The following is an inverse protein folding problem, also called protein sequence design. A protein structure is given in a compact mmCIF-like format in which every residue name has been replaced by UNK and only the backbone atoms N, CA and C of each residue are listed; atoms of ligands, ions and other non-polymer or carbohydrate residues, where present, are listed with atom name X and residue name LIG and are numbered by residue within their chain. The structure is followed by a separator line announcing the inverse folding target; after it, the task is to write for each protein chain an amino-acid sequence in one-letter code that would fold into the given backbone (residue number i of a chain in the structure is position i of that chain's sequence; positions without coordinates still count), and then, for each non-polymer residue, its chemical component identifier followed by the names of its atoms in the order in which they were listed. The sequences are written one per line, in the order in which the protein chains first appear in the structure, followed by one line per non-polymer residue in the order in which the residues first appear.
data_IF_793271356351
#
_entry.id   IF_793271356351
#
_cell.length_a   1.000
_cell.length_b   1.000
_cell.length_c   1.000
_cell.angle_alpha   90.00
_cell.angle_beta   90.00
_cell.angle_gamma   90.00
#
_symmetry.space_group_name_H-M   'P 1'
#
loop_
_entity.id
_entity.type
_entity.pdbx_description
1 polymer ?
#
# COMPACT_ATOMS: atom_id res chain seq x y z
N UNK A 1 20.67 -28.92 -3.28
CA UNK A 1 19.33 -27.89 -3.11
C UNK A 1 20.01 -25.89 -3.14
N UNK A 2 20.87 -25.82 -3.92
CA UNK A 2 21.24 -24.63 -4.66
C UNK A 2 20.75 -23.52 -5.21
N UNK A 3 19.85 -23.95 -6.63
CA UNK A 3 19.14 -23.74 -7.48
C UNK A 3 18.26 -22.77 -7.05
N UNK A 4 17.52 -23.38 -6.37
CA UNK A 4 16.49 -22.43 -5.91
C UNK A 4 16.52 -21.61 -5.48
N UNK A 5 18.20 -21.25 -4.65
CA UNK A 5 17.81 -19.63 -3.51
C UNK A 5 18.27 -18.65 -4.65
N UNK A 6 19.05 -18.68 -5.75
CA UNK A 6 19.25 -17.54 -6.87
C UNK A 6 17.95 -16.68 -7.03
N UNK A 7 17.02 -18.10 -7.90
CA UNK A 7 15.31 -17.52 -8.59
C UNK A 7 14.73 -16.59 -7.38
N UNK A 8 14.56 -17.76 -6.04
CA UNK A 8 13.33 -17.10 -4.86
C UNK A 8 14.40 -15.38 -4.70
N UNK A 9 15.50 -15.28 -4.39
CA UNK A 9 16.27 -14.01 -3.95
C UNK A 9 16.12 -12.76 -4.97
N UNK A 10 16.25 -13.41 -6.24
CA UNK A 10 15.66 -12.24 -7.48
C UNK A 10 14.01 -11.91 -7.41
N UNK A 11 13.29 -13.11 -6.96
CA UNK A 11 11.86 -12.36 -6.82
C UNK A 11 11.58 -11.60 -5.50
N UNK A 12 12.30 -11.93 -4.63
CA UNK A 12 12.45 -11.07 -3.45
C UNK A 12 12.80 -9.67 -3.58
N UNK A 13 14.30 -9.15 -4.31
CA UNK A 13 14.54 -8.52 -4.67
C UNK A 13 13.67 -7.27 -5.83
N UNK A 14 13.09 -8.42 -6.80
CA UNK A 14 12.03 -7.68 -7.85
C UNK A 14 10.75 -7.32 -6.24
N UNK A 15 10.21 -7.80 -6.07
CA UNK A 15 8.75 -7.72 -4.78
C UNK A 15 9.24 -6.40 -4.18
N UNK A 16 10.59 -5.85 -3.72
CA UNK A 16 11.00 -5.54 -3.13
C UNK A 16 11.30 -3.68 -4.07
N UNK A 17 11.88 -3.83 -4.85
CA UNK A 17 12.14 -3.20 -6.14
C UNK A 17 10.43 -2.26 -6.78
N UNK A 18 9.41 -3.40 -6.69
CA UNK A 18 8.46 -2.99 -7.43
C UNK A 18 7.35 -2.09 -6.39
N UNK A 19 7.43 -2.85 -5.01
CA UNK A 19 6.54 -2.02 -3.98
C UNK A 19 7.66 -0.62 -3.65
N UNK A 20 8.76 -0.51 -3.37
CA UNK A 20 9.67 0.62 -3.47
C UNK A 20 8.99 1.63 -4.25
N UNK A 21 9.21 1.20 -5.59
CA UNK A 21 8.83 2.11 -7.12
C UNK A 21 7.13 2.25 -6.68
N UNK A 22 6.49 1.61 -6.24
CA UNK A 22 5.24 1.47 -6.31
C UNK A 22 4.89 2.58 -5.30
N UNK A 23 5.73 2.89 -3.81
CA UNK A 23 5.53 3.81 -3.02
C UNK A 23 6.01 5.12 -3.46
N UNK A 24 6.73 5.18 -4.18
CA UNK A 24 7.34 6.55 -4.86
C UNK A 24 6.68 7.49 -5.37
N UNK A 25 5.64 6.14 -6.52
CA UNK A 25 4.94 6.89 -7.25
C UNK A 25 3.92 7.40 -6.54
N UNK A 26 3.27 6.94 -5.46
CA UNK A 26 2.30 7.14 -4.48
C UNK A 26 2.88 8.77 -3.81
N UNK A 27 3.80 8.33 -3.15
CA UNK A 27 4.45 9.87 -2.56
C UNK A 27 4.48 10.43 -3.44
N UNK A 28 5.34 10.65 -4.55
CA UNK A 28 4.55 11.62 -5.94
C UNK A 28 3.41 12.46 -6.03
N UNK A 29 2.76 11.80 -5.69
CA UNK A 29 1.27 12.13 -6.00
C UNK A 29 0.40 12.88 -4.66
N UNK A 30 1.11 12.37 -3.46
CA UNK A 30 0.38 12.93 -2.24
C UNK A 30 0.18 14.07 -1.96
N UNK A 31 1.30 15.28 -3.00
CA UNK A 31 0.93 16.63 -2.59
C UNK A 31 -0.25 17.01 -3.21
N UNK A 32 -0.74 16.31 -4.23
CA UNK A 32 -2.56 16.35 -5.00
C UNK A 32 -2.82 16.19 -3.69
N UNK A 33 -2.66 15.32 -2.73
CA UNK A 33 -3.49 14.82 -1.96
C UNK A 33 -3.18 15.56 -0.81
N UNK A 34 -3.01 16.46 -0.48
CA UNK A 34 -3.07 17.12 0.57
C UNK A 34 -3.88 18.66 0.69
N UNK A 35 -3.98 19.02 -0.66
CA UNK A 35 -4.30 20.80 -1.24
C UNK A 35 -5.61 20.46 -1.43
N UNK A 36 -6.12 18.98 -1.74
CA UNK A 36 -7.57 19.07 -2.02
C UNK A 36 -8.73 18.95 -0.81
N UNK A 37 -8.12 18.84 0.32
CA UNK A 37 -8.75 19.01 2.01
C UNK A 37 -9.65 17.76 2.04
N UNK A 38 -9.14 16.39 1.74
CA UNK A 38 -9.81 15.49 1.73
C UNK A 38 -10.32 15.06 2.87
N UNK A 39 -11.73 14.24 2.62
CA UNK A 39 -12.79 13.77 3.71
C UNK A 39 -12.14 13.18 4.91
N UNK A 40 -11.90 12.84 5.98
CA UNK A 40 -10.87 12.84 6.96
C UNK A 40 -10.99 11.41 7.53
N UNK A 41 -12.48 10.68 6.65
CA UNK A 41 -13.05 9.40 6.39
C UNK A 41 -11.96 8.41 5.80
N UNK A 42 -11.59 8.99 4.35
CA UNK A 42 -10.49 8.27 3.18
C UNK A 42 -9.27 8.73 3.93
N UNK A 43 -9.06 8.99 4.38
CA UNK A 43 -7.38 9.44 5.25
C UNK A 43 -7.57 8.66 6.29
N UNK A 44 -8.29 8.37 7.45
CA UNK A 44 -8.47 7.43 8.22
C UNK A 44 -7.70 6.09 7.32
N UNK A 45 -8.85 5.35 6.63
CA UNK A 45 -8.92 4.25 5.73
C UNK A 45 -7.65 3.95 5.44
N UNK A 46 -6.62 5.39 4.20
CA UNK A 46 -5.57 4.81 3.97
C UNK A 46 -4.67 4.79 5.43
N UNK A 47 -4.16 5.48 6.09
CA UNK A 47 -3.83 5.41 7.32
C UNK A 47 -3.81 3.95 8.13
N UNK A 48 -4.94 3.48 8.58
CA UNK A 48 -5.89 2.01 8.81
C UNK A 48 -4.79 0.89 7.97
N UNK A 49 -5.18 0.93 6.57
CA UNK A 49 -4.44 0.23 5.59
C UNK A 49 -2.93 -0.37 5.83
N UNK A 50 -2.22 1.23 6.12
CA UNK A 50 -0.82 1.17 6.48
C UNK A 50 -0.72 0.35 7.79
N UNK A 51 -1.30 1.10 8.46
CA UNK A 51 -1.02 0.17 9.42
C UNK A 51 -1.13 -1.58 9.56
N UNK A 52 -2.54 -2.03 8.83
CA UNK A 52 -2.07 -3.20 8.88
C UNK A 52 -1.58 -4.11 7.77
N UNK A 53 -0.95 -3.45 6.90
CA UNK A 53 0.14 -4.00 6.25
C UNK A 53 1.72 -3.77 7.07
N UNK A 54 1.99 -2.71 7.41
CA UNK A 54 2.73 -2.98 8.58
C UNK A 54 3.26 -4.27 9.40
N UNK A 55 2.13 -4.49 9.98
CA UNK A 55 2.11 -5.46 10.78
C UNK A 55 1.66 -7.07 10.19
N UNK A 56 1.04 -6.57 9.21
CA UNK A 56 0.55 -8.21 8.81
C UNK A 56 2.18 -8.53 7.83
N UNK A 57 3.01 -7.67 7.08
CA UNK A 57 4.23 -8.10 6.92
C UNK A 57 4.84 -8.60 7.70
N UNK A 58 5.05 -8.36 8.79
CA UNK A 58 5.94 -8.95 9.55
C UNK A 58 5.38 -10.50 10.30
N UNK A 59 4.35 -10.71 10.02
CA UNK A 59 3.77 -12.09 10.21
C UNK A 59 4.18 -13.02 8.91
N UNK A 60 3.56 -12.17 7.73
CA UNK A 60 4.44 -12.56 6.34
C UNK A 60 5.60 -13.03 6.33
N UNK A 61 6.80 -12.11 6.76
CA UNK A 61 8.37 -12.06 6.44
C UNK A 61 8.64 -13.77 7.47
N UNK A 62 8.32 -14.01 8.08
CA UNK A 62 8.58 -14.97 9.20
C UNK A 62 8.13 -16.60 8.12
N UNK A 63 7.41 -16.54 7.69
CA UNK A 63 7.07 -17.55 6.88
C UNK A 63 7.70 -17.49 5.68
N UNK A 64 8.10 -18.64 4.99
CA UNK A 64 9.08 -18.96 3.49
C UNK A 64 8.35 -18.64 2.06
N UNK A 65 6.85 -19.65 2.40
CA UNK A 65 6.19 -19.40 1.26
C UNK A 65 5.33 -17.62 1.42
N UNK A 66 5.11 -17.35 2.32
CA UNK A 66 4.52 -15.79 2.28
C UNK A 66 5.60 -14.21 2.28
N UNK A 67 7.07 -14.91 2.64
CA UNK A 67 7.63 -13.20 2.71
C UNK A 67 7.67 -12.66 2.00
N UNK A 68 7.63 -13.04 -0.03
CA UNK A 68 7.58 -12.39 -1.08
C UNK A 68 5.89 -11.10 -0.92
N UNK A 69 5.14 -11.76 -0.54
CA UNK A 69 4.04 -10.65 0.07
C UNK A 69 4.47 -9.88 1.58
N UNK A 70 5.11 -10.37 2.10
CA UNK A 70 5.36 -9.35 3.35
C UNK A 70 6.33 -8.58 3.08
N UNK A 71 7.32 -8.65 2.20
CA UNK A 71 8.16 -7.78 1.85
C UNK A 71 7.43 -6.62 0.79
N UNK A 72 6.77 -7.28 -0.14
CA UNK A 72 5.61 -5.97 -0.92
C UNK A 72 5.31 -5.05 -0.07
N UNK A 73 4.63 -5.58 1.12
CA UNK A 73 3.40 -4.92 1.80
C UNK A 73 4.50 -3.42 2.72
N UNK A 74 5.48 -4.23 3.08
CA UNK A 74 6.55 -3.17 3.89
C UNK A 74 7.27 -2.21 2.84
N UNK A 75 7.58 -2.65 1.95
CA UNK A 75 7.78 -1.78 0.47
C UNK A 75 6.52 -0.59 0.54
N UNK A 76 5.77 -1.13 0.31
CA UNK A 76 4.46 -0.40 -0.01
C UNK A 76 4.51 1.06 1.25
N UNK A 77 4.06 -0.25 2.30
CA UNK A 77 3.69 0.73 3.47
C UNK A 77 4.50 2.08 4.08
N UNK A 78 5.58 1.26 4.43
CA UNK A 78 7.12 2.11 4.94
C UNK A 78 6.93 3.39 4.51
N UNK A 79 7.41 3.58 3.77
CA UNK A 79 7.78 4.57 2.77
C UNK A 79 7.28 6.13 2.68
N UNK A 80 5.55 5.49 2.62
CA UNK A 80 4.19 5.73 2.75
C UNK A 80 4.03 6.80 4.24
N UNK A 81 4.22 5.65 5.10
CA UNK A 81 4.24 6.48 6.59
C UNK A 81 5.14 7.64 7.09
N UNK A 82 6.71 6.93 6.31
CA UNK A 82 7.73 8.08 6.68
C UNK A 82 7.03 9.29 6.30
N UNK A 83 6.98 9.36 4.42
CA UNK A 83 6.56 10.52 3.78
C UNK A 83 5.22 11.31 4.98
N UNK A 84 4.32 10.26 4.91
CA UNK A 84 3.37 11.02 6.03
C UNK A 84 3.32 11.76 7.16
N UNK A 85 4.47 11.36 7.72
CA UNK A 85 5.24 11.55 9.16
C UNK A 85 6.27 13.08 8.53
N UNK A 86 6.71 12.97 7.67
CA UNK A 86 7.45 14.20 7.03
C UNK A 86 6.72 15.11 6.94
N UNK A 87 5.46 15.22 6.30
CA UNK A 87 4.49 16.06 5.98
C UNK A 87 3.75 16.46 6.83
N UNK A 88 3.78 15.98 8.50
CA UNK A 88 2.88 16.11 9.91
C UNK A 88 1.72 15.70 9.14
N UNK A 89 1.41 14.79 8.36
CA UNK A 89 0.21 14.24 7.82
C UNK A 89 -0.18 12.93 8.13
N UNK A 90 -0.06 12.65 9.99
CA UNK A 90 -0.14 11.05 10.21
C UNK A 90 -1.92 11.12 11.15
N UNK A 91 -2.91 10.10 10.41
CA UNK A 91 -4.03 10.02 11.25
C UNK A 91 -3.58 9.19 12.25
N UNK A 92 -3.68 9.14 13.60
CA UNK A 92 -2.86 8.30 14.87
C UNK A 92 -3.81 6.88 15.00
N UNK A 93 -5.46 7.62 14.65
CA UNK A 93 -6.76 6.91 14.67
C UNK A 93 -6.54 5.70 14.12
N UNK A 94 -6.72 5.63 12.81
CA UNK A 94 -6.71 4.88 11.57
C UNK A 94 -5.16 4.04 11.69
N UNK A 95 -4.19 4.04 11.72
CA UNK A 95 -2.85 3.60 11.81
C UNK A 95 -2.83 2.63 13.06
N UNK A 96 -3.51 3.09 14.18
CA UNK A 96 -3.85 2.07 15.29
C UNK A 96 -4.45 1.04 15.64
N UNK A 97 -6.12 1.52 14.80
CA UNK A 97 -6.50 0.85 14.42
C UNK A 97 -6.09 -0.71 13.42
N UNK A 98 -5.82 0.19 12.29
CA UNK A 98 -4.75 -1.12 11.21
C UNK A 98 -4.22 -2.14 11.93
N UNK A 99 -2.97 -1.45 12.90
CA UNK A 99 -2.00 -2.05 13.59
C UNK A 99 -2.72 -3.27 14.34
N UNK A 100 -3.93 -2.83 15.04
CA UNK A 100 -4.60 -3.99 16.21
C UNK A 100 -5.09 -4.71 15.06
N UNK A 101 -6.28 -4.63 14.11
CA UNK A 101 -6.30 -5.63 12.97
C UNK A 101 -5.24 -6.57 12.51
N UNK A 102 -3.94 -5.90 12.28
CA UNK A 102 -3.07 -6.65 11.29
C UNK A 102 -2.48 -7.67 12.79
N UNK A 103 -2.23 -7.01 13.88
CA UNK A 103 -1.92 -7.80 15.40
C UNK A 103 -2.52 -9.03 15.35
N UNK A 104 -3.97 -8.53 15.40
CA UNK A 104 -5.14 -9.95 15.84
C UNK A 104 -4.90 -11.06 14.44
N UNK A 105 -4.53 -10.62 13.55
CA UNK A 105 -4.30 -11.31 11.94
C UNK A 105 -3.08 -12.47 12.07
N UNK A 106 -2.23 -11.97 12.34
CA UNK A 106 -0.73 -12.76 12.56
C UNK A 106 -0.58 -13.45 14.02
N UNK A 107 -1.63 -13.28 15.08
CA UNK A 107 -1.71 -13.98 16.23
C UNK A 107 -2.65 -15.47 15.81
N UNK A 108 -3.77 -14.64 15.33
CA UNK A 108 -4.43 -16.14 14.81
C UNK A 108 -3.73 -16.61 14.03
N UNK A 109 -3.42 -16.51 12.59
CA UNK A 109 -2.63 -16.96 11.95
C UNK A 109 -1.11 -17.97 12.28
N UNK A 110 -0.43 -17.49 12.97
CA UNK A 110 0.69 -17.99 13.96
C UNK A 110 -0.10 -19.57 14.67
N UNK A 111 -1.14 -19.12 15.43
CA UNK A 111 -1.52 -20.58 16.26
C UNK A 111 -1.98 -21.45 15.39
N UNK A 112 -2.88 -20.73 14.05
CA UNK A 112 -3.76 -21.93 13.66
C UNK A 112 -2.63 -22.24 13.05
N UNK A 113 -1.58 -22.23 12.52
CA UNK A 113 -0.27 -22.72 11.32
C UNK A 113 -1.17 -22.21 9.82
N UNK A 114 -1.90 -21.23 9.69
CA UNK A 114 -2.79 -20.77 8.30
C UNK A 114 -2.46 -19.41 8.23
N UNK A 115 -1.15 -19.59 7.36
CA UNK A 115 -0.25 -18.19 7.03
C UNK A 115 -1.12 -18.27 4.99
N UNK A 116 -1.73 -18.94 4.57
CA UNK A 116 -2.38 -19.14 3.60
C UNK A 116 -3.65 -18.46 3.32
N UNK A 117 -4.57 -18.02 4.68
CA UNK A 117 -5.33 -17.35 5.05
C UNK A 117 -5.08 -15.48 5.23
N UNK A 118 -3.48 -15.54 6.02
CA UNK A 118 -3.00 -14.25 5.62
C UNK A 118 -2.25 -13.66 4.50
N UNK A 119 -2.08 -14.73 3.49
CA UNK A 119 -1.29 -14.45 2.29
C UNK A 119 -2.58 -13.75 1.75
N UNK A 120 -3.79 -14.43 1.33
CA UNK A 120 -5.27 -13.97 1.17
C UNK A 120 -5.97 -12.70 1.42
N UNK A 121 -6.03 -12.32 3.02
CA UNK A 121 -6.43 -11.15 3.54
C UNK A 121 -5.47 -10.23 3.07
N UNK A 122 -4.23 -10.52 3.10
CA UNK A 122 -3.54 -9.45 2.71
C UNK A 122 -3.65 -8.87 1.48
N UNK A 123 -4.08 -9.99 0.17
CA UNK A 123 -4.68 -9.40 -0.75
C UNK A 123 -5.45 -8.63 -1.22
N UNK A 124 -6.56 -9.04 -0.11
CA UNK A 124 -8.37 -8.41 -0.34
C UNK A 124 -7.55 -6.75 0.44
N UNK A 125 -6.97 -6.99 1.55
CA UNK A 125 -6.25 -5.45 2.16
C UNK A 125 -5.74 -4.32 0.91
N UNK A 126 -4.91 -5.48 0.32
CA UNK A 126 -4.19 -4.40 -0.97
C UNK A 126 -5.08 -4.56 -2.14
N UNK A 127 -6.32 -5.12 -2.52
CA UNK A 127 -7.38 -4.78 -3.29
C UNK A 127 -7.94 -3.51 -2.71
N UNK A 128 -8.21 -3.12 -1.54
CA UNK A 128 -8.84 -1.72 -0.92
C UNK A 128 -8.06 -1.17 -0.48
N UNK A 129 -7.00 -1.40 -0.54
CA UNK A 129 -6.08 0.27 -1.04
C UNK A 129 -5.83 0.80 -1.94
N UNK A 130 -5.99 -0.41 -3.43
CA UNK A 130 -5.72 0.41 -4.47
C UNK A 130 -7.06 1.07 -5.17
N UNK A 131 -8.39 0.59 -4.22
CA UNK A 131 -9.43 1.03 -4.24
C UNK A 131 -9.65 2.78 -3.66
N UNK A 132 -9.18 2.52 -2.91
CA UNK A 132 -9.39 3.55 -1.75
C UNK A 132 -8.56 4.95 -2.27
N UNK A 133 -7.19 4.29 -3.01
CA UNK A 133 -6.12 5.41 -3.44
C UNK A 133 -6.69 5.94 -4.98
N UNK A 134 -7.48 5.26 -5.81
CA UNK A 134 -8.34 5.34 -6.76
C UNK A 134 -9.21 6.61 -6.73
N UNK A 135 -10.45 6.44 -5.90
CA UNK A 135 -11.53 6.92 -5.15
C UNK A 135 -10.35 8.28 -4.89
N UNK A 136 -9.92 8.22 -3.90
CA UNK A 136 -9.00 8.95 -3.27
C UNK A 136 -8.52 10.14 -4.82
N UNK A 137 -7.56 9.53 -5.82
CA UNK A 137 -7.56 10.03 -7.02
C UNK A 137 -8.11 10.91 -7.81
N UNK A 138 -8.98 10.47 -7.87
CA UNK A 138 -10.32 10.88 -8.45
C UNK A 138 -10.98 12.32 -8.08
N UNK A 139 -11.27 12.06 -6.63
CA UNK A 139 -11.81 13.47 -5.94
C UNK A 139 -10.84 14.48 -6.21
N UNK A 140 -9.91 13.98 -5.47
CA UNK A 140 -8.96 15.19 -5.72
C UNK A 140 -8.59 16.04 -7.39
N UNK A 141 -8.21 15.49 -8.15
CA UNK A 141 -8.50 15.80 -9.51
C UNK A 141 -10.16 16.85 -9.62
N UNK A 142 -10.84 16.06 -9.58
CA UNK A 142 -12.33 16.45 -9.43
C UNK A 142 -12.43 18.17 -8.78
N UNK A 143 -12.16 17.93 -7.44
CA UNK A 143 -11.79 19.43 -6.74
C UNK A 143 -11.01 20.34 -7.26
N UNK A 144 -9.83 20.00 -8.11
CA UNK A 144 -9.23 21.07 -9.00
C UNK A 144 -9.48 21.26 -10.40
N UNK A 145 -10.26 20.51 -10.69
CA UNK A 145 -11.01 20.48 -12.49
C UNK A 145 -11.23 22.29 -12.69
N UNK A 146 -11.42 23.37 -11.48
CA UNK A 146 -11.38 24.53 -11.89
C UNK A 146 -10.53 25.26 -12.79
N UNK A 147 -9.41 24.96 -12.40
CA UNK A 147 -8.04 25.45 -11.93
C UNK A 147 -6.81 24.05 -13.24
N UNK A 148 -7.10 23.24 -13.34
CA UNK A 148 -6.48 22.36 -14.18
C UNK A 148 -5.84 22.37 -15.40
N UNK A 149 -4.97 22.66 -15.81
CA UNK A 149 -3.90 22.97 -17.25
C UNK A 149 -4.35 21.55 -17.93
N UNK A 150 -4.48 21.58 -18.90
CA UNK A 150 -4.05 20.48 -19.74
C UNK A 150 -3.18 19.52 -19.85
N UNK A 151 -1.80 20.03 -19.18
CA UNK A 151 -0.45 19.05 -18.53
C UNK A 151 -0.85 18.47 -17.59
N UNK A 152 -1.68 18.97 -16.66
CA UNK A 152 -2.36 18.52 -15.27
C UNK A 152 -3.35 16.73 -15.88
N UNK A 153 -4.04 17.24 -16.68
CA UNK A 153 -5.20 16.16 -17.57
C UNK A 153 -3.89 15.15 -17.75
N UNK A 154 -3.09 15.29 -18.26
CA UNK A 154 -2.36 14.36 -19.02
C UNK A 154 -1.48 13.69 -18.20
N UNK A 155 -1.48 14.57 -17.26
CA UNK A 155 -0.15 13.46 -15.92
C UNK A 155 -1.17 12.70 -14.86
N UNK A 156 -2.42 13.14 -14.77
CA UNK A 156 -3.86 12.51 -13.77
C UNK A 156 -4.09 10.68 -15.06
N UNK A 157 -4.37 11.12 -16.59
CA UNK A 157 -4.30 9.73 -17.18
C UNK A 157 -3.54 9.02 -17.42
N UNK A 158 -2.06 9.22 -17.20
CA UNK A 158 -0.89 8.49 -17.34
C UNK A 158 -0.80 7.63 -15.82
N UNK A 159 -1.02 8.46 -14.69
CA UNK A 159 -1.04 8.35 -13.67
C UNK A 159 -2.01 7.02 -12.88
N UNK A 160 -3.21 6.88 -13.60
CA UNK A 160 -4.59 6.38 -13.24
C UNK A 160 -4.13 5.17 -13.91
N UNK A 161 -3.51 4.95 -15.70
CA UNK A 161 -3.24 4.02 -15.94
C UNK A 161 -2.29 3.44 -15.64
N UNK A 162 -0.79 4.32 -14.92
CA UNK A 162 0.05 3.17 -14.23
C UNK A 162 -0.60 2.64 -12.98
N UNK A 163 -1.06 2.96 -12.48
CA UNK A 163 -2.08 2.94 -10.82
C UNK A 163 -3.05 1.40 -11.43
N UNK A 164 -3.89 1.51 -12.40
CA UNK A 164 -4.47 -0.11 -12.65
C UNK A 164 -3.44 -0.73 -13.43
N UNK A 165 -2.51 -0.36 -14.31
CA UNK A 165 -1.18 -1.46 -14.42
C UNK A 165 -0.47 -2.26 -13.16
N UNK A 166 -0.56 -1.20 -12.06
CA UNK A 166 0.24 -1.79 -10.97
C UNK A 166 -0.85 -2.83 -10.08
N UNK A 167 -2.07 -2.25 -9.73
CA UNK A 167 -3.38 -3.32 -9.24
C UNK A 167 -3.36 -4.37 -10.13
N UNK A 168 -3.18 -4.79 -11.55
CA UNK A 168 -3.32 -5.68 -12.16
C UNK A 168 -1.91 -6.85 -11.95
N UNK A 169 -0.81 -6.06 -12.04
CA UNK A 169 0.18 -7.07 -11.68
C UNK A 169 0.55 -7.10 -10.57
N UNK A 170 0.22 -6.76 -9.37
CA UNK A 170 -0.02 -7.40 -7.79
C UNK A 170 -1.26 -8.43 -7.89
N UNK A 171 -1.66 -8.55 -8.27
CA UNK A 171 -3.38 -9.05 -7.83
C UNK A 171 -3.36 -10.29 -9.08
#
# INVERSE_FOLDING_TARGET
MRIHSAKRRTLEVGSLAIGVVLSLILIKILPYFLVARTPYEIAILFHFLCGVFVVSAVGMILEEDSRLGGLLLAAISIPLLYHSSSVGYIIIEGLLAGMVVGCLLDLYVIYKNRFDVLAGTSRTFLTGFFIIFTVYLSYGFLMQLPSVSAMDVYKFIILFALLISLYILLL
#
